data_IF_908228519026
#
_entry.id   IF_908228519026
#
_cell.length_a   1.000
_cell.length_b   1.000
_cell.length_c   1.000
_cell.angle_alpha   90.00
_cell.angle_beta   90.00
_cell.angle_gamma   90.00
#
_symmetry.space_group_name_H-M   'P 1'
#
loop_
_entity.id
_entity.type
_entity.pdbx_description
1 polymer ?
#
# COMPACT_ATOMS: atom_id res chain seq x y z
N UNK A 1 30.16 32.25 13.65
CA UNK A 1 30.50 31.33 12.35
C UNK A 1 29.98 30.40 12.35
N UNK A 2 29.05 30.35 11.37
CA UNK A 2 28.12 29.31 10.71
C UNK A 2 29.29 27.87 10.07
N UNK A 3 29.20 26.59 10.75
CA UNK A 3 29.86 26.13 10.73
C UNK A 3 28.93 25.30 9.31
N UNK A 4 30.05 25.36 7.95
CA UNK A 4 29.16 24.64 6.56
C UNK A 4 28.61 23.51 6.79
N UNK A 5 27.56 23.32 6.11
CA UNK A 5 26.77 21.99 5.87
C UNK A 5 27.33 21.35 4.92
N UNK A 6 27.71 20.23 5.16
CA UNK A 6 28.42 19.71 4.11
C UNK A 6 27.31 18.50 3.43
N UNK A 7 26.45 18.88 2.83
CA UNK A 7 25.88 18.24 1.91
C UNK A 7 26.89 17.45 0.85
N UNK A 8 27.61 16.36 0.87
CA UNK A 8 28.52 15.66 0.05
C UNK A 8 27.25 14.91 -0.76
N UNK A 9 26.63 15.63 -1.91
CA UNK A 9 26.82 14.56 -2.68
C UNK A 9 27.61 13.84 -3.66
N UNK A 10 28.18 12.78 -3.17
CA UNK A 10 28.84 11.75 -3.65
C UNK A 10 28.25 11.07 -5.25
N UNK A 11 28.67 11.23 -6.19
CA UNK A 11 28.35 10.72 -7.39
C UNK A 11 28.47 9.21 -7.06
N UNK A 12 27.10 8.41 -6.86
CA UNK A 12 26.99 6.80 -7.00
C UNK A 12 27.55 6.40 -8.40
N UNK A 13 28.93 6.12 -8.79
CA UNK A 13 29.50 5.59 -9.36
C UNK A 13 28.55 3.73 -8.88
N UNK A 14 28.95 2.95 -10.32
CA UNK A 14 28.40 1.62 -9.97
C UNK A 14 29.11 0.80 -8.57
N UNK A 15 30.04 1.37 -8.79
CA UNK A 15 30.93 0.57 -7.52
C UNK A 15 31.19 1.52 -6.19
N UNK A 16 30.02 1.93 -6.02
CA UNK A 16 30.12 2.51 -4.50
C UNK A 16 29.52 1.75 -3.71
N UNK A 17 29.86 1.02 -2.47
CA UNK A 17 29.64 0.17 -1.18
C UNK A 17 27.87 0.74 -0.33
N UNK A 18 27.50 2.08 -1.68
CA UNK A 18 26.15 2.79 -0.89
C UNK A 18 25.26 2.41 -2.09
N UNK A 19 25.53 2.07 -3.18
CA UNK A 19 24.75 1.69 -4.24
C UNK A 19 23.56 1.28 -3.81
N UNK A 20 23.46 -0.04 -2.65
CA UNK A 20 22.63 -1.19 -2.57
C UNK A 20 21.57 -0.18 -1.61
N UNK A 21 22.05 0.22 -1.06
CA UNK A 21 21.36 1.23 -0.03
C UNK A 21 20.50 2.53 -0.88
N UNK A 22 21.14 3.01 -1.71
CA UNK A 22 20.52 3.93 -2.09
C UNK A 22 19.66 3.64 -3.03
N UNK A 23 19.64 2.37 -3.96
CA UNK A 23 18.79 1.51 -5.11
C UNK A 23 17.56 1.01 -4.31
N UNK A 24 17.65 0.53 -2.71
CA UNK A 24 16.56 0.48 -1.73
C UNK A 24 15.98 1.13 -1.82
N UNK A 25 16.11 2.63 -1.24
CA UNK A 25 15.92 3.92 -0.95
C UNK A 25 14.65 3.84 -1.88
N UNK A 26 14.70 4.12 -3.38
CA UNK A 26 14.25 4.35 -4.35
C UNK A 26 13.59 3.32 -4.70
N UNK A 27 13.54 2.19 -4.91
CA UNK A 27 12.59 1.00 -5.50
C UNK A 27 11.82 0.10 -4.08
N UNK A 28 12.63 -0.79 -3.67
CA UNK A 28 11.60 -1.43 -2.65
C UNK A 28 10.89 -0.72 -1.44
N UNK A 29 11.32 0.23 -1.06
CA UNK A 29 10.98 1.05 0.55
C UNK A 29 10.38 2.16 -0.50
N UNK A 30 10.07 2.85 -1.20
CA UNK A 30 9.11 3.75 -1.75
C UNK A 30 8.17 3.36 -2.65
N UNK A 31 8.70 2.61 -4.22
CA UNK A 31 7.40 1.79 -4.79
C UNK A 31 7.27 0.52 -4.82
N UNK A 32 8.01 -0.03 -3.07
CA UNK A 32 7.15 -1.58 -3.19
C UNK A 32 7.81 -2.51 -3.69
N UNK A 33 8.40 -2.64 -5.00
CA UNK A 33 9.66 -3.50 -5.92
C UNK A 33 10.58 -3.17 -5.84
N UNK A 34 11.50 -4.38 -6.08
CA UNK A 34 13.29 -4.79 -6.49
C UNK A 34 13.19 -3.97 -7.50
N UNK A 35 14.47 -3.45 -8.25
CA UNK A 35 14.45 -2.30 -9.13
C UNK A 35 13.96 -2.95 -10.49
N UNK A 36 14.59 -4.83 -10.15
CA UNK A 36 14.46 -5.25 -11.46
C UNK A 36 13.01 -5.40 -11.92
N UNK A 37 12.06 -5.72 -10.92
CA UNK A 37 11.22 -6.01 -11.03
C UNK A 37 10.02 -4.71 -11.65
N UNK A 38 10.68 -3.39 -11.66
CA UNK A 38 10.04 -2.29 -12.14
C UNK A 38 9.84 -2.06 -13.15
N UNK A 39 8.72 -1.58 -13.72
CA UNK A 39 7.93 -0.52 -14.78
C UNK A 39 8.52 0.29 -15.25
N UNK A 40 10.26 0.78 -15.57
CA UNK A 40 10.61 2.02 -15.54
C UNK A 40 9.50 3.32 -16.05
N UNK A 41 8.38 3.57 -16.83
CA UNK A 41 7.31 3.93 -17.74
C UNK A 41 5.93 4.02 -16.78
N UNK A 42 6.05 2.87 -16.03
CA UNK A 42 4.84 2.85 -15.02
C UNK A 42 5.33 3.97 -14.14
N UNK A 43 6.32 3.86 -12.72
CA UNK A 43 6.81 4.38 -12.25
C UNK A 43 7.33 6.20 -12.08
N UNK A 44 7.68 6.34 -13.76
CA UNK A 44 8.02 7.12 -13.90
C UNK A 44 6.84 8.55 -14.23
N UNK A 45 5.24 7.46 -14.70
CA UNK A 45 4.25 8.03 -14.61
C UNK A 45 3.73 8.78 -13.67
N UNK A 46 3.79 8.04 -12.29
CA UNK A 46 3.39 8.25 -11.20
C UNK A 46 4.12 9.86 -10.63
N UNK A 47 3.29 10.32 -10.05
CA UNK A 47 3.58 11.44 -9.85
C UNK A 47 3.11 11.73 -7.81
N UNK A 48 4.40 11.96 -7.14
CA UNK A 48 4.25 11.84 -5.87
C UNK A 48 4.14 13.70 -5.38
N UNK A 49 3.88 14.00 -4.14
CA UNK A 49 3.05 14.71 -3.29
C UNK A 49 3.54 15.41 -2.36
N UNK A 50 3.42 16.23 -1.41
CA UNK A 50 3.62 16.56 0.02
C UNK A 50 3.01 15.51 1.16
N UNK A 51 4.59 14.99 1.42
CA UNK A 51 4.24 13.92 2.31
C UNK A 51 3.36 14.45 3.66
N UNK A 52 2.56 14.75 4.45
CA UNK A 52 2.02 15.12 5.79
C UNK A 52 1.34 13.79 6.32
N UNK A 53 1.95 14.11 7.70
CA UNK A 53 1.25 12.62 8.69
C UNK A 53 0.33 13.21 9.58
N UNK A 54 -0.67 12.09 9.20
CA UNK A 54 -1.93 12.10 10.77
C UNK A 54 -1.43 11.74 11.98
N UNK A 55 -1.23 13.22 13.08
CA UNK A 55 -0.79 13.07 14.17
C UNK A 55 -1.78 11.86 14.74
N UNK A 56 -2.84 11.84 14.73
CA UNK A 56 -3.82 10.79 15.31
C UNK A 56 -3.55 9.73 14.82
N UNK A 57 -3.03 9.27 13.76
CA UNK A 57 -2.71 8.22 12.39
C UNK A 57 -3.92 8.24 11.50
N UNK A 58 -3.81 7.03 10.15
CA UNK A 58 -3.92 7.57 8.81
C UNK A 58 -5.90 6.93 9.12
N UNK A 59 -5.77 5.91 10.06
CA UNK A 59 -7.20 5.20 10.22
C UNK A 59 -8.12 6.11 11.12
N UNK A 60 -7.64 7.11 11.82
CA UNK A 60 -8.77 7.86 12.20
C UNK A 60 -9.05 8.89 11.18
N UNK A 61 -8.63 9.30 10.35
CA UNK A 61 -8.86 10.20 9.41
C UNK A 61 -10.12 9.36 8.34
N UNK A 62 -9.39 8.18 8.13
CA UNK A 62 -10.76 7.44 7.25
C UNK A 62 -11.56 6.92 8.25
N UNK A 63 -11.71 6.58 9.56
CA UNK A 63 -13.01 6.78 10.64
C UNK A 63 -13.95 8.02 10.23
N UNK A 64 -13.38 9.01 10.51
CA UNK A 64 -13.66 10.40 10.82
C UNK A 64 -14.68 10.18 9.29
N UNK A 65 -13.67 9.80 8.29
CA UNK A 65 -15.05 9.91 6.69
C UNK A 65 -15.69 9.11 6.62
N UNK A 66 -15.83 7.93 7.07
CA UNK A 66 -16.96 7.25 7.15
C UNK A 66 -17.88 7.33 8.44
N UNK A 67 -18.00 8.20 9.08
CA UNK A 67 -18.58 7.82 10.37
C UNK A 67 -20.39 8.29 10.10
N UNK A 68 -20.98 8.87 8.57
CA UNK A 68 -22.41 8.83 8.17
C UNK A 68 -22.50 7.62 7.41
N UNK A 69 -21.55 6.89 7.06
CA UNK A 69 -21.69 5.47 6.23
C UNK A 69 -22.09 4.55 6.55
N UNK A 70 -23.49 3.91 6.43
CA UNK A 70 -23.19 2.65 6.82
C UNK A 70 -22.83 1.54 6.56
N UNK A 71 -21.78 0.49 6.94
CA UNK A 71 -21.03 -0.04 6.85
C UNK A 71 -21.34 -1.49 7.33
N UNK A 72 -21.23 -2.03 6.84
CA UNK A 72 -21.37 -4.05 7.06
C UNK A 72 -20.16 -4.33 7.49
N UNK A 73 -19.04 -4.74 8.45
CA UNK A 73 -18.13 -5.73 8.47
C UNK A 73 -18.49 -6.82 8.79
N UNK A 74 -17.43 -7.51 8.16
CA UNK A 74 -17.48 -9.26 8.25
C UNK A 74 -18.78 -9.92 7.04
N UNK A 75 -18.77 -8.94 6.14
CA UNK A 75 -19.51 -9.14 5.28
C UNK A 75 -18.74 -9.62 3.60
N UNK A 76 -17.40 -10.48 3.77
CA UNK A 76 -17.13 -10.11 2.48
C UNK A 76 -18.06 -10.91 1.59
N UNK A 77 -17.81 -10.13 0.16
CA UNK A 77 -18.60 -10.72 -0.95
C UNK A 77 -18.18 -11.66 -1.90
N UNK A 78 -18.66 -12.82 -1.96
CA UNK A 78 -17.99 -13.66 -2.65
C UNK A 78 -18.30 -13.70 -4.36
N UNK A 79 -19.36 -13.06 -5.10
CA UNK A 79 -20.01 -12.95 -6.25
C UNK A 79 -21.12 -11.80 -6.31
N UNK A 80 -21.14 -11.56 -7.14
CA UNK A 80 -22.05 -10.34 -8.15
C UNK A 80 -22.49 -10.85 -9.05
N UNK A 81 -24.04 -11.24 -9.30
CA UNK A 81 -24.34 -11.45 -10.50
C UNK A 81 -25.61 -10.25 -11.11
N UNK A 82 -25.97 -10.36 -12.15
CA UNK A 82 -26.58 -9.36 -12.88
C UNK A 82 -28.35 -9.80 -13.23
N UNK A 83 -29.31 -9.12 -12.35
CA UNK A 83 -30.36 -9.72 -12.75
C UNK A 83 -30.78 -8.69 -13.78
N UNK A 84 -32.12 -8.29 -14.39
CA UNK A 84 -32.83 -8.00 -15.34
C UNK A 84 -32.91 -6.14 -15.19
N UNK A 85 -32.69 -5.64 -14.11
CA UNK A 85 -32.64 -4.39 -13.59
C UNK A 85 -31.74 -4.29 -12.34
N UNK A 86 -31.23 -5.03 -11.55
CA UNK A 86 -30.81 -4.79 -10.35
C UNK A 86 -29.47 -5.97 -10.65
N UNK A 87 -28.72 -5.82 -9.30
CA UNK A 87 -27.32 -6.77 -9.25
C UNK A 87 -27.33 -7.48 -7.86
N UNK A 88 -27.27 -8.85 -8.12
CA UNK A 88 -27.31 -9.37 -6.32
C UNK A 88 -25.54 -9.20 -6.02
N UNK A 89 -25.50 -8.98 -4.53
CA UNK A 89 -24.20 -9.27 -4.21
C UNK A 89 -24.45 -10.77 -3.17
N UNK A 90 -23.54 -11.60 -3.36
CA UNK A 90 -23.64 -12.49 -2.22
C UNK A 90 -22.77 -12.37 -1.20
N UNK A 91 -23.44 -12.53 0.10
CA UNK A 91 -22.21 -12.54 0.99
C UNK A 91 -22.72 -13.06 2.07
N UNK A 92 -21.76 -13.68 2.99
CA UNK A 92 -21.69 -14.27 4.04
C UNK A 92 -22.46 -14.20 5.01
N UNK A 93 -23.40 -12.84 5.36
CA UNK A 93 -24.32 -12.62 6.15
C UNK A 93 -25.87 -12.28 4.93
N UNK A 94 -25.95 -13.00 3.88
CA UNK A 94 -26.99 -13.01 2.96
C UNK A 94 -26.79 -12.46 1.90
N UNK A 95 -27.51 -11.98 0.69
CA UNK A 95 -27.40 -11.54 -0.61
C UNK A 95 -27.95 -9.53 -0.31
N UNK A 96 -27.38 -9.08 -0.94
CA UNK A 96 -27.82 -7.44 -0.75
C UNK A 96 -28.11 -6.96 -2.31
N UNK A 97 -29.16 -6.51 -2.50
CA UNK A 97 -29.59 -6.21 -4.26
C UNK A 97 -29.63 -4.80 -4.01
N UNK A 98 -29.13 -3.85 -4.95
CA UNK A 98 -28.46 -3.15 -5.82
C UNK A 98 -28.38 -2.70 -7.23
N UNK A 99 -28.76 -1.34 -7.42
CA UNK A 99 -29.47 -0.73 -8.97
C UNK A 99 -27.67 -0.80 -9.44
N UNK A 100 -26.81 0.29 -8.96
CA UNK A 100 -25.44 -0.29 -8.82
C UNK A 100 -24.21 -0.82 -8.25
N UNK A 101 -23.57 -0.97 -8.27
CA UNK A 101 -21.85 -1.18 -7.51
C UNK A 101 -20.45 -0.73 -8.16
N UNK A 102 -19.84 -0.63 -6.36
CA UNK A 102 -19.23 -0.12 -6.84
C UNK A 102 -17.90 -1.28 -6.24
N UNK A 103 -16.78 -1.58 -6.97
CA UNK A 103 -15.43 -2.00 -6.60
C UNK A 103 -14.46 -1.70 -6.10
N UNK A 104 -13.37 -1.56 -5.09
CA UNK A 104 -12.75 -0.73 -4.80
C UNK A 104 -11.63 -1.60 -4.41
N UNK A 105 -11.65 -2.99 -4.55
CA UNK A 105 -10.56 -4.11 -4.13
C UNK A 105 -9.61 -4.00 -4.70
N UNK A 106 -8.11 -4.43 -4.59
CA UNK A 106 -6.95 -4.25 -5.10
C UNK A 106 -7.04 -5.01 -6.57
N UNK A 107 -5.92 -4.46 -7.34
CA UNK A 107 -6.24 -5.35 -8.55
C UNK A 107 -5.92 -6.67 -8.68
N UNK A 108 -4.80 -7.35 -7.72
CA UNK A 108 -4.76 -8.82 -7.89
C UNK A 108 -5.98 -9.38 -7.11
N UNK A 109 -6.61 -8.55 -6.51
CA UNK A 109 -7.92 -9.53 -5.79
C UNK A 109 -9.15 -9.54 -7.11
N UNK A 110 -9.24 -8.62 -7.72
CA UNK A 110 -10.14 -8.76 -8.42
C UNK A 110 -10.12 -9.26 -9.56
N UNK A 111 -8.20 -9.59 -10.05
CA UNK A 111 -8.23 -10.61 -11.35
C UNK A 111 -7.93 -12.54 -10.43
N UNK A 112 -8.45 -12.49 -9.56
CA UNK A 112 -7.81 -13.48 -8.30
C UNK A 112 -8.93 -14.41 -8.23
N UNK A 113 -10.15 -14.34 -8.58
CA UNK A 113 -11.53 -15.15 -9.02
C UNK A 113 -11.99 -15.02 -7.82
N UNK A 114 -11.74 -14.69 -6.42
CA UNK A 114 -12.09 -14.53 -5.27
C UNK A 114 -13.94 -14.40 -5.47
N UNK A 115 -13.82 -12.93 -5.94
CA UNK A 115 -15.06 -12.77 -6.34
C UNK A 115 -15.67 -12.72 -7.36
N UNK A 116 -16.73 -13.87 -7.76
CA UNK A 116 -17.18 -14.07 -8.99
C UNK A 116 -17.51 -13.01 -9.70
N UNK A 117 -17.18 -12.33 -10.70
CA UNK A 117 -17.22 -11.36 -11.28
C UNK A 117 -17.55 -11.57 -12.85
N UNK A 118 -17.54 -12.64 -13.13
CA UNK A 118 -17.74 -12.96 -14.90
C UNK A 118 -19.24 -12.82 -15.13
N UNK A 119 -19.28 -11.96 -17.01
CA UNK A 119 -20.72 -11.53 -17.09
C UNK A 119 -20.61 -10.26 -16.05
N UNK A 120 -20.22 -9.80 -15.41
CA UNK A 120 -20.70 -8.20 -14.96
C UNK A 120 -19.56 -7.17 -14.84
N UNK A 121 -18.34 -7.94 -15.14
CA UNK A 121 -17.07 -7.07 -15.31
C UNK A 121 -16.41 -7.92 -16.57
N UNK A 122 -16.16 -6.91 -17.59
CA UNK A 122 -15.58 -7.36 -18.90
C UNK A 122 -14.33 -7.93 -19.05
N UNK A 123 -13.87 -9.05 -20.00
CA UNK A 123 -12.91 -9.99 -19.55
C UNK A 123 -11.76 -9.04 -19.97
N UNK A 124 -11.58 -7.89 -20.65
CA UNK A 124 -10.33 -7.58 -20.80
C UNK A 124 -9.64 -6.84 -20.06
N UNK A 125 -10.82 -6.46 -19.03
CA UNK A 125 -10.85 -5.21 -17.57
C UNK A 125 -10.19 -6.37 -16.81
N UNK A 126 -10.26 -7.48 -16.46
CA UNK A 126 -9.71 -8.81 -15.34
C UNK A 126 -8.71 -8.97 -15.84
N UNK A 127 -8.48 -9.34 -17.60
CA UNK A 127 -7.09 -9.49 -17.82
C UNK A 127 -5.37 -8.14 -17.71
N UNK A 128 -6.48 -7.15 -17.92
CA UNK A 128 -5.54 -5.87 -17.92
C UNK A 128 -5.62 -5.96 -15.82
N UNK A 129 -6.18 -5.89 -14.93
CA UNK A 129 -6.11 -6.13 -13.01
C UNK A 129 -4.98 -7.31 -13.41
N UNK A 130 -4.94 -8.85 -14.60
CA UNK A 130 -4.57 -9.62 -13.59
C UNK A 130 -2.93 -9.32 -14.23
N UNK A 131 -2.49 -8.49 -15.04
CA UNK A 131 -1.16 -7.76 -15.52
C UNK A 131 -0.94 -6.39 -14.98
N UNK A 132 -1.74 -6.50 -13.70
CA UNK A 132 -1.34 -5.25 -12.80
C UNK A 132 -0.79 -6.34 -11.34
N UNK A 133 0.42 -5.93 -10.78
CA UNK A 133 0.75 -6.56 -9.49
C UNK A 133 0.56 -5.99 -8.63
N UNK A 134 1.36 -5.67 -7.39
CA UNK A 134 1.59 -5.44 -5.80
C UNK A 134 2.63 -5.14 -5.33
N UNK A 135 3.24 -4.02 -5.03
CA UNK A 135 4.85 -3.59 -4.51
C UNK A 135 4.53 -4.28 -2.82
N UNK A 136 5.30 -4.12 -2.21
CA UNK A 136 5.14 -4.90 -0.62
C UNK A 136 6.21 -4.01 -0.11
N UNK A 137 5.31 -3.24 1.28
CA UNK A 137 6.23 -2.42 2.00
C UNK A 137 5.55 -2.71 3.30
N UNK A 138 5.95 -3.73 4.15
CA UNK A 138 5.52 -3.70 5.50
C UNK A 138 6.53 -3.25 6.56
N UNK A 139 5.60 -3.03 7.78
CA UNK A 139 6.70 -2.66 9.33
C UNK A 139 6.36 -3.21 10.57
N UNK A 140 7.50 -3.18 10.82
CA UNK A 140 7.52 -3.97 12.56
C UNK A 140 7.56 -2.76 13.21
N UNK A 141 6.34 -2.60 14.20
CA UNK A 141 6.23 -1.12 15.26
C UNK A 141 6.48 -1.85 16.41
N UNK A 142 7.86 -1.29 16.89
CA UNK A 142 8.68 -1.56 17.99
C UNK A 142 8.73 -0.37 19.07
N UNK A 143 7.35 -0.74 20.12
CA UNK A 143 6.88 0.35 21.26
C UNK A 143 8.03 0.73 22.17
N UNK A 144 8.49 1.66 22.84
CA UNK A 144 9.42 2.27 22.97
C UNK A 144 8.77 2.47 24.33
N UNK A 145 10.03 2.52 25.99
CA UNK A 145 9.69 2.89 27.17
C UNK A 145 9.58 5.12 26.71
N UNK A 146 8.80 5.59 27.21
CA UNK A 146 8.73 6.87 26.59
C UNK A 146 10.03 7.72 27.04
N UNK A 147 11.09 7.20 28.82
CA UNK A 147 11.69 7.83 28.88
C UNK A 147 12.86 7.34 28.13
N UNK A 148 13.52 6.56 27.67
CA UNK A 148 14.43 6.45 26.62
C UNK A 148 13.84 6.48 25.24
N UNK A 149 12.77 6.46 25.07
CA UNK A 149 12.03 6.99 23.54
C UNK A 149 12.86 8.79 23.23
N UNK A 150 12.59 9.17 24.50
CA UNK A 150 13.24 11.09 24.28
C UNK A 150 14.60 11.07 24.16
N UNK A 151 15.19 9.90 24.46
CA UNK A 151 16.97 10.51 24.24
C UNK A 151 16.98 10.56 22.85
N UNK A 152 16.09 9.69 21.85
CA UNK A 152 16.24 10.05 20.29
C UNK A 152 15.96 11.01 20.11
N UNK A 153 16.49 12.05 18.75
CA UNK A 153 15.52 12.77 18.35
C UNK A 153 14.41 12.63 17.49
N UNK A 154 13.02 13.02 17.51
CA UNK A 154 11.65 12.50 16.71
C UNK A 154 12.14 13.08 15.13
N UNK A 155 11.11 11.76 14.53
CA UNK A 155 11.41 11.64 13.07
C UNK A 155 13.06 11.18 12.99
N UNK A 156 13.76 10.45 13.55
CA UNK A 156 15.06 10.42 13.26
C UNK A 156 14.90 8.58 11.91
N UNK A 157 15.79 8.83 11.22
CA UNK A 157 15.86 7.87 9.98
C UNK A 157 17.35 7.00 10.71
N UNK A 158 17.04 5.82 10.72
CA UNK A 158 18.49 4.69 11.03
C UNK A 158 18.55 4.27 9.74
N UNK A 159 19.68 5.06 9.02
CA UNK A 159 19.90 3.62 7.44
C UNK A 159 20.99 2.83 7.60
N UNK A 160 20.86 1.87 7.35
CA UNK A 160 21.40 0.61 7.11
C UNK A 160 22.83 1.12 5.95
N UNK A 161 24.07 0.53 6.14
CA UNK A 161 24.83 0.28 4.81
C UNK A 161 24.45 -1.44 4.25
N UNK A 162 23.17 -1.33 3.43
CA UNK A 162 23.08 -2.56 2.90
C UNK A 162 23.85 -3.79 2.63
N UNK A 163 23.84 -4.86 3.09
CA UNK A 163 25.46 -6.08 2.60
C UNK A 163 24.68 -7.30 2.15
N UNK A 164 23.17 -7.45 2.17
CA UNK A 164 22.68 -8.54 1.52
C UNK A 164 21.16 -8.78 1.30
N UNK A 165 20.49 -9.36 0.83
CA UNK A 165 18.94 -9.08 0.37
C UNK A 165 17.70 -8.38 1.20
N UNK A 166 18.51 -7.88 2.32
CA UNK A 166 17.35 -7.29 3.39
C UNK A 166 17.56 -5.81 2.45
N UNK A 167 16.26 -5.46 2.45
CA UNK A 167 15.65 -3.37 1.86
C UNK A 167 15.12 -2.87 3.37
N UNK A 168 15.96 -2.11 4.33
CA UNK A 168 15.17 -1.34 5.29
C UNK A 168 15.57 -0.65 5.87
N UNK A 169 14.86 0.48 6.51
CA UNK A 169 15.73 0.88 7.57
C UNK A 169 14.74 1.38 8.81
N UNK A 170 14.78 2.06 10.27
CA UNK A 170 14.36 2.22 11.08
C UNK A 170 14.24 3.63 10.84
N UNK A 171 12.89 4.05 11.44
CA UNK A 171 12.07 5.47 11.74
C UNK A 171 11.80 5.70 13.35
N UNK A 172 13.01 6.20 13.90
CA UNK A 172 12.92 6.34 15.24
C UNK A 172 12.00 7.41 15.38
N UNK A 173 10.90 7.49 16.38
CA UNK A 173 9.92 8.31 16.78
C UNK A 173 9.10 9.30 15.63
N UNK A 174 8.54 8.13 14.80
CA UNK A 174 7.93 9.59 13.81
C UNK A 174 6.80 10.53 14.57
N UNK A 175 7.03 11.43 14.37
CA UNK A 175 6.25 12.35 15.26
C UNK A 175 6.02 12.86 16.84
N UNK A 176 7.02 11.74 17.02
CA UNK A 176 7.85 12.20 18.49
C UNK A 176 7.45 10.95 19.23
N UNK A 177 6.57 10.13 18.85
CA UNK A 177 5.34 9.16 19.14
C UNK A 177 6.99 7.69 20.12
N UNK A 178 6.15 7.54 20.88
CA UNK A 178 7.53 6.41 21.77
C UNK A 178 7.89 5.38 21.25
N UNK A 179 7.75 5.28 19.37
CA UNK A 179 8.02 4.34 18.25
C UNK A 179 9.14 3.68 17.87
N UNK A 180 9.72 2.89 17.38
CA UNK A 180 10.54 2.47 16.42
C UNK A 180 10.22 1.94 15.79
N UNK A 181 9.72 2.12 14.30
CA UNK A 181 9.36 1.30 13.15
C UNK A 181 10.70 1.22 12.59
N UNK A 182 10.54 -0.26 11.96
CA UNK A 182 11.27 -1.04 11.13
C UNK A 182 10.13 -0.81 9.67
N UNK A 183 11.05 -0.78 9.18
CA UNK A 183 10.22 -0.38 7.54
C UNK A 183 11.63 -1.30 6.34
N UNK A 184 10.07 -2.05 5.53
CA UNK A 184 11.10 -3.15 4.89
C UNK A 184 10.30 -2.91 3.43
N UNK A 185 10.93 -3.20 2.36
CA UNK A 185 10.20 -3.43 1.12
C UNK A 185 10.89 -4.61 0.30
N UNK A 186 9.87 -4.23 -1.27
CA UNK A 186 10.18 -5.70 -1.96
C UNK A 186 10.16 -7.03 -1.72
N UNK A 187 10.72 -7.56 -2.19
CA UNK A 187 10.83 -9.66 -1.77
C UNK A 187 11.44 -9.25 -0.31
N UNK A 188 11.80 -8.42 0.78
CA UNK A 188 12.66 -8.47 1.74
C UNK A 188 11.21 -8.50 2.63
N UNK A 189 10.35 -7.18 2.38
CA UNK A 189 8.83 -6.97 2.62
C UNK A 189 8.24 -8.44 2.84
N UNK A 190 8.27 -9.26 1.72
CA UNK A 190 6.96 -9.95 1.37
C UNK A 190 7.86 -11.45 2.40
N UNK A 191 9.15 -11.49 2.48
CA UNK A 191 9.86 -12.34 3.70
C UNK A 191 9.69 -12.22 4.84
N UNK A 192 9.39 -11.11 5.42
CA UNK A 192 9.43 -10.57 6.70
C UNK A 192 7.52 -11.29 7.12
N UNK A 193 6.71 -11.04 5.89
CA UNK A 193 4.99 -10.72 6.06
C UNK A 193 5.22 -12.34 5.99
N UNK A 194 5.58 -13.19 5.97
CA UNK A 194 5.57 -14.83 5.49
C UNK A 194 6.22 -15.22 7.52
N UNK A 195 6.62 -14.60 8.06
CA UNK A 195 7.13 -14.82 9.12
C UNK A 195 6.03 -14.67 10.39
N UNK A 196 6.05 -14.93 11.52
CA UNK A 196 5.70 -15.32 12.48
C UNK A 196 5.71 -13.90 13.41
N UNK A 197 4.94 -13.23 13.52
CA UNK A 197 5.56 -12.08 15.06
C UNK A 197 6.69 -12.35 15.35
N UNK A 198 6.99 -13.45 16.15
CA UNK A 198 8.11 -13.49 17.09
C UNK A 198 9.18 -13.19 15.93
N UNK A 199 9.16 -14.02 14.65
CA UNK A 199 10.50 -13.73 13.67
C UNK A 199 10.18 -12.34 13.32
N UNK A 200 9.48 -11.60 13.16
CA UNK A 200 9.26 -10.47 12.48
C UNK A 200 9.31 -9.48 13.77
N UNK A 201 9.36 -9.28 14.44
CA UNK A 201 10.08 -8.56 15.44
C UNK A 201 11.84 -9.38 16.19
N UNK A 202 12.16 -9.79 15.94
CA UNK A 202 13.35 -10.32 16.62
C UNK A 202 14.20 -9.59 15.39
N UNK A 203 13.96 -9.60 14.30
CA UNK A 203 14.41 -9.00 12.82
C UNK A 203 14.63 -8.11 13.17
N UNK A 204 13.15 -6.94 13.31
CA UNK A 204 13.64 -5.67 13.73
C UNK A 204 14.38 -5.26 14.76
N UNK A 205 14.40 -6.12 16.02
CA UNK A 205 15.14 -6.00 17.01
C UNK A 205 16.66 -6.02 16.81
N UNK A 206 17.08 -7.13 16.40
CA UNK A 206 18.46 -7.41 15.48
C UNK A 206 18.76 -5.92 14.96
N UNK A 207 18.19 -5.48 13.62
CA UNK A 207 18.77 -4.69 13.46
C UNK A 207 18.84 -3.26 13.90
N UNK A 208 17.64 -3.05 14.86
CA UNK A 208 17.78 -1.89 16.21
C UNK A 208 18.88 -1.83 16.51
N UNK A 209 19.45 -2.93 17.14
CA UNK A 209 20.93 -3.34 18.60
C UNK A 209 21.92 -3.27 17.48
N UNK A 210 22.29 -3.56 15.83
CA UNK A 210 23.17 -3.12 15.28
C UNK A 210 23.28 -1.58 14.88
N UNK A 211 22.58 -1.17 15.02
CA UNK A 211 22.49 0.58 14.43
C UNK A 211 22.78 1.44 15.61
N UNK A 212 22.23 0.89 17.46
CA UNK A 212 22.13 1.74 18.29
C UNK A 212 22.90 1.07 19.31
N UNK A 213 23.14 -0.56 19.35
CA UNK A 213 23.89 -0.84 20.41
C UNK A 213 22.74 -1.99 21.20
N UNK A 214 23.26 -2.84 21.55
CA UNK A 214 22.18 -3.93 22.55
C UNK A 214 20.84 -3.32 23.20
N UNK A 215 22.21 -2.34 23.90
CA UNK A 215 21.30 -1.37 25.36
C UNK A 215 20.21 -0.51 25.24
N UNK A 216 19.54 -0.90 23.25
CA UNK A 216 18.40 0.33 23.19
C UNK A 216 17.33 -1.18 22.88
N UNK A 217 17.55 -2.30 23.16
CA UNK A 217 16.65 -3.52 23.47
C UNK A 217 15.49 -3.44 24.77
N UNK A 218 16.14 -3.10 25.82
CA UNK A 218 15.91 -2.88 26.83
C UNK A 218 14.60 -1.86 27.12
N UNK A 219 14.64 -0.84 25.74
CA UNK A 219 13.58 -0.17 26.29
C UNK A 219 11.99 -0.48 24.98
N UNK A 220 12.45 -1.87 24.58
CA UNK A 220 11.05 -2.42 23.57
C UNK A 220 10.78 -3.27 24.47
N UNK A 221 9.30 -2.49 24.51
CA UNK A 221 8.14 -2.96 25.37
C UNK A 221 6.97 -3.93 24.68
N UNK A 222 6.82 -3.65 23.52
CA UNK A 222 5.94 -4.68 22.61
C UNK A 222 6.43 -4.63 21.16
N UNK A 223 5.61 -5.77 20.27
CA UNK A 223 5.97 -5.52 18.65
C UNK A 223 4.43 -5.69 18.15
N UNK A 224 4.00 -5.13 17.19
CA UNK A 224 3.48 -5.67 15.72
C UNK A 224 4.27 -5.21 14.81
N UNK A 225 3.29 -5.94 13.52
CA UNK A 225 4.02 -6.02 12.27
C UNK A 225 2.69 -5.89 11.60
N UNK A 226 2.96 -5.68 10.49
CA UNK A 226 2.14 -5.47 9.07
C UNK A 226 1.86 -7.02 8.37
N UNK A 227 1.17 -7.21 7.83
CA UNK A 227 0.98 -8.11 6.90
C UNK A 227 0.35 -8.29 5.62
N UNK A 228 0.67 -7.10 5.21
CA UNK A 228 0.12 -6.80 3.67
C UNK A 228 -0.30 -7.66 2.86
N UNK A 229 1.14 -8.36 2.27
CA UNK A 229 1.30 -9.69 1.33
C UNK A 229 0.25 -10.75 1.84
N UNK A 230 0.45 -10.93 3.05
CA UNK A 230 -0.49 -12.26 3.37
C UNK A 230 -2.20 -12.44 3.09
N UNK A 231 -2.22 -10.91 3.63
CA UNK A 231 -3.57 -10.74 3.58
C UNK A 231 -4.67 -10.74 2.56
N UNK A 232 -5.18 -11.73 1.91
CA UNK A 232 -5.88 -12.09 1.24
C UNK A 232 -7.04 -10.95 0.02
N UNK A 233 -7.23 -10.25 1.42
CA UNK A 233 -8.28 -9.16 1.27
C UNK A 233 -7.47 -7.60 0.29
N UNK A 234 -6.12 -7.66 0.11
CA UNK A 234 -5.02 -6.91 -0.08
C UNK A 234 -4.21 -7.40 -1.27
N UNK A 235 -3.64 -8.66 -0.96
CA UNK A 235 -2.14 -9.26 -1.22
C UNK A 235 -1.03 -8.32 -2.13
N UNK A 236 -0.89 -7.26 -0.89
CA UNK A 236 0.35 -6.38 -1.35
C UNK A 236 -0.12 -5.23 -0.35
N UNK A 237 0.77 -4.17 -0.72
CA UNK A 237 0.69 -3.02 0.01
C UNK A 237 0.21 -1.97 -1.00
N UNK A 238 0.86 -1.66 -2.63
CA UNK A 238 0.01 -0.68 -3.91
C UNK A 238 0.15 -1.00 -4.91
N UNK A 239 -0.62 -1.00 -5.91
CA UNK A 239 -0.50 -1.67 -7.10
C UNK A 239 0.80 -1.04 -8.14
N UNK A 240 1.46 -1.57 -8.93
CA UNK A 240 2.16 -1.25 -9.62
C UNK A 240 1.76 -2.52 -11.16
N UNK A 241 2.55 -1.85 -12.30
CA UNK A 241 2.20 -2.66 -13.48
C UNK A 241 3.53 -3.72 -13.95
N UNK A 242 2.93 -5.04 -14.38
CA UNK A 242 4.20 -5.67 -14.33
C UNK A 242 4.89 -5.06 -15.94
N UNK A 243 6.60 -5.66 -15.66
CA UNK A 243 7.05 -5.76 -16.92
C UNK A 243 6.59 -6.39 -17.91
N UNK A 244 7.25 -4.71 -19.03
CA UNK A 244 5.96 -5.12 -20.72
C UNK A 244 4.85 -5.34 -20.36
N UNK A 245 3.83 -4.66 -19.24
CA UNK A 245 2.81 -5.02 -19.01
C UNK A 245 1.81 -3.48 -19.29
N UNK A 246 2.96 -2.26 -19.75
CA UNK A 246 2.34 -0.89 -19.10
C UNK A 246 0.79 -0.42 -19.77
N UNK A 247 0.58 -1.06 -20.89
CA UNK A 247 -1.05 -0.80 -21.70
C UNK A 247 -2.19 -1.42 -20.18
N UNK A 248 -1.55 -2.10 -19.42
CA UNK A 248 -2.87 -2.64 -18.42
C UNK A 248 -3.23 -1.79 -17.23
N UNK A 249 -2.66 -0.64 -17.22
CA UNK A 249 -2.98 0.16 -16.17
C UNK A 249 -4.36 1.42 -17.09
N UNK A 250 -4.24 1.28 -18.01
CA UNK A 250 -5.27 2.16 -19.18
C UNK A 250 -6.06 1.09 -18.95
N UNK A 251 -5.74 0.24 -19.57
CA UNK A 251 -6.79 -0.87 -19.88
C UNK A 251 -7.63 -1.20 -18.51
N UNK A 252 -7.25 -1.13 -17.42
CA UNK A 252 -7.93 -1.20 -15.80
C UNK A 252 -9.12 -0.07 -15.60
N UNK A 253 -8.48 1.21 -15.97
CA UNK A 253 -9.38 2.21 -16.03
C UNK A 253 -10.40 2.50 -17.19
N UNK A 254 -10.55 1.78 -18.33
CA UNK A 254 -11.89 1.92 -19.43
C UNK A 254 -12.50 1.78 -19.12
N UNK A 255 -13.51 2.73 -19.23
CA UNK A 255 -15.03 2.77 -18.81
C UNK A 255 -15.72 1.18 -20.36
N UNK A 256 -16.64 1.17 -19.18
CA UNK A 256 -17.40 -0.17 -19.72
C UNK A 256 -18.65 -0.38 -19.61
N UNK A 257 -19.60 -0.18 -20.13
CA UNK A 257 -21.25 -0.47 -20.64
C UNK A 257 -21.88 -1.12 -19.26
N UNK A 258 -21.82 -0.90 -17.89
CA UNK A 258 -22.34 -1.45 -16.41
C UNK A 258 -23.03 -1.02 -15.76
N UNK A 259 -24.01 -1.87 -14.76
CA UNK A 259 -23.94 -1.35 -13.38
C UNK A 259 -23.23 -1.33 -12.48
N UNK A 260 -21.80 -1.79 -12.92
CA UNK A 260 -20.90 -2.22 -12.00
C UNK A 260 -19.14 -1.12 -12.26
N UNK A 261 -19.00 -0.60 -11.23
CA UNK A 261 -18.27 0.25 -11.44
C UNK A 261 -16.42 0.39 -11.07
N UNK A 262 -15.72 0.39 -11.38
CA UNK A 262 -14.04 0.50 -10.24
C UNK A 262 -13.31 1.66 -9.50
N UNK A 263 -13.13 1.59 -8.64
CA UNK A 263 -12.33 2.80 -8.07
C UNK A 263 -11.50 2.14 -7.01
N UNK A 264 -10.71 2.68 -6.72
CA UNK A 264 -9.46 2.33 -5.95
C UNK A 264 -7.72 3.20 -6.18
N UNK A 265 -6.85 2.88 -5.23
CA UNK A 265 -5.57 3.05 -5.65
C UNK A 265 -4.95 2.94 -7.51
N UNK A 266 -5.43 2.01 -7.49
CA UNK A 266 -4.74 1.35 -9.02
C UNK A 266 -5.41 2.44 -10.23
N UNK A 267 -6.36 2.98 -9.81
CA UNK A 267 -7.43 3.45 -10.90
C UNK A 267 -6.76 5.37 -10.50
N UNK A 268 -6.04 5.58 -9.80
CA UNK A 268 -6.30 7.42 -9.42
C UNK A 268 -4.90 7.98 -10.51
N UNK A 269 -5.09 7.18 -11.71
CA UNK A 269 -4.03 7.42 -12.54
C UNK A 269 -2.78 7.88 -12.41
N UNK A 270 -1.98 9.32 -12.72
CA UNK A 270 -1.13 9.25 -11.63
C UNK A 270 -0.44 9.75 -10.32
N UNK A 271 -1.77 9.76 -9.48
CA UNK A 271 -1.69 9.12 -8.10
C UNK A 271 -1.93 7.59 -7.51
N UNK A 272 -1.94 6.87 -8.85
CA UNK A 272 -1.49 5.88 -8.14
C UNK A 272 -0.81 5.09 -6.65
N UNK A 273 -1.43 4.48 -6.13
CA UNK A 273 -0.67 4.00 -5.02
C UNK A 273 -0.56 4.97 -3.71
N UNK A 274 -1.45 5.80 -3.61
CA UNK A 274 -2.00 6.76 -2.93
C UNK A 274 -3.08 6.42 -2.11
N UNK A 275 -3.46 7.60 -1.16
CA UNK A 275 -4.68 8.07 -0.73
C UNK A 275 -5.34 8.84 -1.23
N UNK A 276 -4.89 10.06 -2.03
CA UNK A 276 -5.79 10.79 -2.50
C UNK A 276 -5.89 10.36 -3.95
N UNK A 277 -4.93 9.13 -4.39
CA UNK A 277 -5.59 8.74 -5.94
C UNK A 277 -6.79 8.04 -5.63
N UNK A 278 -6.75 7.26 -4.56
CA UNK A 278 -7.92 6.35 -4.24
C UNK A 278 -9.08 7.52 -3.92
N UNK A 279 -8.97 8.35 -2.94
CA UNK A 279 -10.29 9.45 -3.24
C UNK A 279 -10.47 10.07 -4.15
N UNK A 280 -9.82 10.58 -5.49
CA UNK A 280 -10.24 11.17 -6.71
C UNK A 280 -10.92 9.83 -7.46
N UNK A 281 -9.88 8.74 -7.42
CA UNK A 281 -10.87 7.59 -8.26
C UNK A 281 -12.73 7.56 -7.57
N UNK A 282 -12.55 7.14 -6.24
CA UNK A 282 -13.79 7.21 -5.84
C UNK A 282 -14.83 8.11 -6.30
N UNK A 283 -14.34 9.69 -6.14
CA UNK A 283 -14.95 10.67 -6.42
C UNK A 283 -15.60 11.28 -7.54
N UNK A 284 -14.85 10.15 -8.77
CA UNK A 284 -15.16 10.21 -10.28
C UNK A 284 -16.08 9.44 -10.36
N UNK A 285 -15.83 7.76 -9.68
CA UNK A 285 -16.71 6.74 -9.65
C UNK A 285 -18.37 6.47 -9.17
N UNK A 286 -18.45 7.45 -7.80
CA UNK A 286 -19.30 8.62 -7.44
C UNK A 286 -20.20 9.43 -8.28
N UNK A 287 -19.93 10.28 -9.22
CA UNK A 287 -20.07 11.19 -10.27
C UNK A 287 -20.78 10.31 -11.28
N UNK A 288 -19.88 8.93 -12.40
CA UNK A 288 -20.51 8.25 -12.77
C UNK A 288 -21.54 7.52 -12.84
N UNK A 289 -21.96 6.58 -11.26
CA UNK A 289 -22.76 5.93 -10.54
C UNK A 289 -24.21 6.74 -10.74
N UNK A 290 -24.06 8.58 -10.18
CA UNK A 290 -24.89 9.14 -9.92
C UNK A 290 -25.75 9.75 -11.59
N UNK A 291 -24.81 10.03 -12.44
CA UNK A 291 -25.17 10.13 -14.00
C UNK A 291 -25.88 9.04 -14.40
N UNK A 292 -25.28 7.68 -13.88
CA UNK A 292 -26.09 6.10 -14.93
C UNK A 292 -27.30 6.31 -14.04
N UNK A 293 -27.50 6.21 -12.59
CA UNK A 293 -29.06 6.01 -12.50
C UNK A 293 -29.92 6.86 -12.58
N UNK A 294 -29.25 8.24 -13.29
CA UNK A 294 -30.43 8.80 -13.39
C UNK A 294 -30.71 9.04 -14.74
N UNK A 295 -30.29 8.56 -16.08
CA UNK A 295 -30.28 8.04 -17.29
C UNK A 295 -31.24 6.68 -17.17
N UNK A 296 -30.97 6.02 -15.84
CA UNK A 296 -32.35 4.58 -16.43
C UNK A 296 -33.18 5.09 -15.46
N UNK A 297 -33.59 6.49 -15.14
CA UNK A 297 -34.99 6.43 -14.30
C UNK A 297 -35.91 7.92 -15.78
N UNK A 298 -34.81 7.98 -16.43
CA UNK A 298 -35.73 8.68 -18.06
C UNK A 298 -36.10 7.00 -18.42
#
# INVERSE_FOLDING_TARGET
MAKPTLWTVQSVGFANPWTATAAAHLMPLDYGLDAEDVSVRDWAGIEGGTNFAVGEGIGTLVQRLGEAIPVSLGAPVSQITRNRDSLTLTTSKGAVTARAALITVSAPVLASGTIGLKGVVPVDVLDAAANMTMGNLEKVALALTPDKAATYPANTLLIPKLRDERTYYVHMRPHGQPVAIYYAGGRWARTLAAMPLSGASAEARAALADMLGSAALKAVTRASATNWAGDARFRGSYSAVKVNALPARLNLAKPFASDVFLAGEALGERRAQSLDGAWWSGTRAAREILAHLRARQL
#
